data_IF_355464546451
#
_entry.id   IF_355464546451
#
_cell.length_a   1.000
_cell.length_b   1.000
_cell.length_c   1.000
_cell.angle_alpha   90.00
_cell.angle_beta   90.00
_cell.angle_gamma   90.00
#
_symmetry.space_group_name_H-M   'P 1'
#
loop_
_entity.id
_entity.type
_entity.pdbx_description
1 polymer ?
#
# COMPACT_ATOMS: atom_id res chain seq x y z
N UNK A 1 -8.78 6.90 -14.24
CA UNK A 1 -9.02 5.75 -14.11
C UNK A 1 -8.34 5.18 -14.71
N UNK A 2 -7.52 3.67 -14.23
CA UNK A 2 -6.80 3.03 -15.26
C UNK A 2 -7.69 2.48 -16.26
N UNK A 3 -7.25 2.45 -17.66
CA UNK A 3 -7.67 1.87 -19.21
C UNK A 3 -7.09 -0.02 -18.85
N UNK A 4 -8.33 -0.52 -19.15
CA UNK A 4 -7.98 -2.14 -19.59
C UNK A 4 -7.24 -2.29 -20.50
N UNK A 5 -6.77 -0.91 -21.37
CA UNK A 5 -5.92 -1.73 -22.54
C UNK A 5 -4.41 -1.33 -22.14
N UNK A 6 -4.31 -0.98 -20.68
CA UNK A 6 -3.04 -0.81 -20.65
C UNK A 6 -2.64 -1.85 -19.13
N UNK A 7 -4.06 -2.89 -18.88
CA UNK A 7 -3.81 -3.70 -17.60
C UNK A 7 -3.19 -4.65 -18.43
N UNK A 8 -3.95 -4.91 -19.69
CA UNK A 8 -3.82 -5.96 -20.64
C UNK A 8 -2.35 -5.61 -21.28
N UNK A 9 -1.66 -4.48 -21.72
CA UNK A 9 -0.57 -4.37 -22.29
C UNK A 9 0.73 -4.76 -20.68
N UNK A 10 0.77 -4.50 -19.71
CA UNK A 10 1.15 -5.09 -18.77
C UNK A 10 0.97 -6.06 -18.21
N UNK A 11 -0.08 -6.99 -18.74
CA UNK A 11 -0.48 -8.50 -18.39
C UNK A 11 -0.41 -8.64 -16.76
N UNK A 12 -1.18 -7.94 -16.50
CA UNK A 12 -1.60 -7.79 -15.04
C UNK A 12 -2.45 -9.14 -14.72
N UNK A 13 -2.70 -9.52 -15.61
CA UNK A 13 -3.46 -11.41 -15.25
C UNK A 13 -2.51 -12.02 -15.22
N UNK A 14 -0.94 -11.92 -15.44
CA UNK A 14 0.04 -12.69 -15.41
C UNK A 14 1.18 -12.35 -14.44
N UNK A 15 0.97 -11.47 -13.85
CA UNK A 15 1.56 -10.92 -12.85
C UNK A 15 1.49 -11.41 -11.50
N UNK A 16 2.37 -11.63 -10.33
CA UNK A 16 2.25 -12.41 -8.93
C UNK A 16 2.08 -11.07 -8.14
N UNK A 17 2.16 -9.50 -8.35
CA UNK A 17 1.27 -8.65 -7.49
C UNK A 17 1.36 -7.32 -8.03
N UNK A 18 0.34 -6.28 -7.35
CA UNK A 18 0.51 -5.32 -8.32
C UNK A 18 0.40 -4.02 -7.19
N UNK A 19 2.00 -3.66 -6.88
CA UNK A 19 1.96 -2.39 -6.09
C UNK A 19 1.19 -1.06 -6.69
N UNK A 20 0.77 -0.40 -5.51
CA UNK A 20 0.06 1.01 -5.47
C UNK A 20 0.62 2.29 -4.67
N UNK A 21 1.85 2.72 -5.16
CA UNK A 21 2.31 3.26 -4.28
C UNK A 21 1.70 4.96 -4.55
N UNK A 22 1.72 5.66 -3.26
CA UNK A 22 1.10 7.01 -2.73
C UNK A 22 2.12 8.20 -2.97
N UNK A 23 1.81 9.63 -3.41
CA UNK A 23 2.83 10.33 -3.51
C UNK A 23 2.55 11.01 -1.65
N UNK A 24 3.83 10.64 -1.32
CA UNK A 24 4.08 10.87 0.16
C UNK A 24 3.77 12.57 0.60
N UNK A 25 4.21 13.51 -0.65
CA UNK A 25 4.52 14.79 -0.53
C UNK A 25 3.33 15.65 -0.98
N UNK A 26 1.81 15.25 -1.55
CA UNK A 26 0.84 15.60 -2.06
C UNK A 26 0.28 16.66 -1.13
N UNK A 27 -0.28 17.57 -1.77
CA UNK A 27 -1.56 18.50 -1.22
C UNK A 27 -2.44 18.22 -0.55
N UNK A 28 -3.18 17.27 -0.86
CA UNK A 28 -4.49 16.68 0.06
C UNK A 28 -4.40 14.96 -0.43
N UNK A 29 -4.07 14.71 1.01
CA UNK A 29 -3.80 13.79 0.98
C UNK A 29 -5.23 12.46 1.08
N UNK A 30 -6.22 13.00 1.59
CA UNK A 30 -7.49 12.23 1.08
C UNK A 30 -7.75 12.27 -0.51
N UNK A 31 -7.78 13.13 -1.04
CA UNK A 31 -7.75 13.18 -2.74
C UNK A 31 -6.76 11.91 -3.69
N UNK A 32 -5.52 12.07 -2.67
CA UNK A 32 -4.49 11.06 -3.10
C UNK A 32 -4.65 9.22 -2.94
N UNK A 33 -5.50 9.23 -1.61
CA UNK A 33 -6.00 7.88 -1.50
C UNK A 33 -6.76 7.57 -1.99
N UNK A 34 -8.03 8.44 -2.26
CA UNK A 34 -9.30 8.14 -2.90
C UNK A 34 -8.57 7.46 -4.36
N UNK A 35 -7.75 8.48 -5.12
CA UNK A 35 -7.19 8.29 -6.00
C UNK A 35 -6.74 6.88 -6.38
N UNK A 36 -6.09 6.08 -5.74
CA UNK A 36 -5.04 5.10 -5.14
C UNK A 36 -6.45 4.18 -4.81
N UNK A 37 -7.25 4.48 -4.30
CA UNK A 37 -8.64 2.98 -4.38
C UNK A 37 -9.39 3.05 -5.41
N UNK A 38 -9.07 3.95 -6.35
CA UNK A 38 -9.26 4.08 -7.58
C UNK A 38 -8.58 3.08 -8.22
N UNK A 39 -7.48 3.39 -8.35
CA UNK A 39 -6.83 2.33 -9.00
C UNK A 39 -6.82 0.57 -8.68
N UNK A 40 -6.91 0.70 -7.67
CA UNK A 40 -7.39 -0.77 -6.64
C UNK A 40 -8.34 -1.11 -7.39
N UNK A 41 -9.28 -0.35 -7.48
CA UNK A 41 -10.63 -1.40 -7.86
C UNK A 41 -10.54 -1.12 -9.34
N UNK A 42 -9.82 -0.46 -10.36
CA UNK A 42 -9.53 -0.60 -11.60
C UNK A 42 -9.14 -2.23 -12.12
N UNK A 43 -8.09 -2.38 -10.99
CA UNK A 43 -7.06 -3.39 -11.14
C UNK A 43 -8.00 -4.39 -10.75
N UNK A 44 -8.51 -4.83 -9.74
CA UNK A 44 -9.31 -5.95 -9.04
C UNK A 44 -10.56 -6.51 -10.25
N UNK A 45 -11.42 -5.07 -10.67
CA UNK A 45 -12.83 -5.47 -11.99
C UNK A 45 -11.67 -5.87 -12.92
N UNK A 46 -10.50 -5.67 -13.32
CA UNK A 46 -9.44 -6.08 -14.47
C UNK A 46 -8.82 -8.26 -13.93
N UNK A 47 -8.67 -8.03 -13.03
CA UNK A 47 -8.44 -9.51 -12.29
C UNK A 47 -8.36 -9.59 -10.93
N UNK A 48 -9.65 -10.24 -10.51
CA UNK A 48 -10.20 -10.22 -8.68
C UNK A 48 -8.89 -11.22 -8.08
N UNK A 49 -8.19 -12.27 -8.90
CA UNK A 49 -7.43 -13.04 -8.04
C UNK A 49 -6.17 -11.94 -7.74
N UNK A 50 -5.81 -11.40 -8.72
CA UNK A 50 -4.30 -10.52 -8.11
C UNK A 50 -4.03 -10.27 -7.13
N UNK A 51 -2.61 -10.64 -5.92
CA UNK A 51 -2.70 -9.45 -5.21
C UNK A 51 -2.33 -8.10 -5.47
N UNK A 52 -2.96 -7.34 -4.60
CA UNK A 52 -2.74 -5.71 -4.55
C UNK A 52 -1.70 -5.36 -3.02
N UNK A 53 -0.87 -4.71 -3.02
CA UNK A 53 -0.19 -4.01 -2.09
C UNK A 53 -0.63 -2.41 -2.55
N UNK A 54 -1.08 -1.78 -1.59
CA UNK A 54 -1.67 -0.39 -1.46
C UNK A 54 -0.66 0.51 -0.77
N UNK A 55 -0.12 1.60 -0.80
CA UNK A 55 0.27 2.79 0.09
C UNK A 55 -1.23 3.40 0.17
N UNK A 56 -1.29 4.07 1.45
CA UNK A 56 -2.52 4.90 1.90
C UNK A 56 -1.68 5.92 3.08
N UNK A 57 -2.03 7.23 3.05
CA UNK A 57 -1.67 8.57 3.56
C UNK A 57 -2.67 8.48 4.78
N UNK A 58 -3.88 8.26 4.58
CA UNK A 58 -4.61 8.13 5.87
C UNK A 58 -5.31 6.95 6.39
N UNK A 59 -5.87 6.67 8.08
CA UNK A 59 -5.85 5.48 8.68
C UNK A 59 -7.15 5.62 8.04
N UNK A 60 -8.11 6.12 8.33
CA UNK A 60 -9.74 6.50 7.82
C UNK A 60 -9.87 5.58 6.39
N UNK A 61 -9.07 6.21 5.25
CA UNK A 61 -9.50 5.81 3.96
C UNK A 61 -9.09 4.41 3.89
N UNK A 62 -8.37 3.69 4.96
CA UNK A 62 -8.03 1.83 4.98
C UNK A 62 -9.66 0.92 4.77
N UNK A 63 -10.79 1.80 5.28
CA UNK A 63 -12.26 0.95 5.48
C UNK A 63 -12.68 0.83 4.15
N UNK A 64 -12.29 1.96 3.01
CA UNK A 64 -13.17 1.62 1.91
C UNK A 64 -12.56 0.59 1.31
N UNK A 65 -11.29 0.11 1.10
CA UNK A 65 -10.87 -1.07 0.82
C UNK A 65 -11.10 -2.17 1.00
N UNK A 66 -11.77 -2.11 2.27
CA UNK A 66 -12.45 -4.01 3.08
C UNK A 66 -14.26 -3.67 1.98
N UNK A 67 -14.45 -2.77 1.38
CA UNK A 67 -15.65 -2.63 0.83
C UNK A 67 -15.67 -3.08 -0.59
N UNK A 68 -14.27 -3.34 -1.01
CA UNK A 68 -14.10 -4.11 -2.21
C UNK A 68 -14.79 -5.35 -2.36
N UNK A 69 -15.06 -6.41 -3.04
CA UNK A 69 -15.76 -7.08 -2.97
C UNK A 69 -14.69 -8.09 -2.95
N UNK A 70 -13.72 -7.83 -3.96
CA UNK A 70 -12.66 -9.09 -4.65
C UNK A 70 -11.15 -8.57 -3.56
N UNK A 71 -11.30 -8.10 -2.95
CA UNK A 71 -10.39 -7.41 -1.36
C UNK A 71 -10.07 -8.41 -0.74
N UNK A 72 -8.77 -9.39 -0.76
CA UNK A 72 -9.30 -10.48 0.15
C UNK A 72 -7.56 -10.41 1.07
N UNK A 73 -7.62 -10.39 1.92
CA UNK A 73 -6.55 -9.97 3.30
C UNK A 73 -5.96 -11.64 2.88
N UNK A 74 -6.79 -12.60 2.62
CA UNK A 74 -6.38 -14.12 3.16
C UNK A 74 -4.97 -14.59 1.73
N UNK A 75 -5.79 -13.93 0.47
CA UNK A 75 -5.15 -13.62 -0.73
C UNK A 75 -3.70 -12.86 -0.61
N UNK A 76 -3.30 -12.11 0.23
CA UNK A 76 -2.10 -11.49 0.51
C UNK A 76 -2.20 -9.67 -0.03
N UNK A 77 -3.98 -9.53 0.13
CA UNK A 77 -3.77 -7.87 -0.28
C UNK A 77 -3.92 -7.70 0.94
N UNK A 78 -2.36 -6.27 0.97
CA UNK A 78 -2.47 -5.99 1.85
C UNK A 78 -2.30 -4.19 1.82
N UNK A 79 -2.66 -3.34 3.06
CA UNK A 79 -2.32 -1.55 3.46
C UNK A 79 -1.20 -1.37 3.92
N UNK A 80 -0.54 -0.90 3.22
CA UNK A 80 0.27 -0.23 4.16
C UNK A 80 0.14 1.47 4.22
N UNK A 81 -0.26 1.31 5.55
CA UNK A 81 -0.80 3.13 5.93
C UNK A 81 -0.22 3.67 6.67
N UNK A 82 0.96 4.75 5.80
CA UNK A 82 1.79 5.56 7.00
C UNK A 82 1.46 6.43 7.81
N UNK A 83 0.45 6.67 8.09
CA UNK A 83 0.22 7.53 9.01
C UNK A 83 0.37 6.70 10.56
N UNK A 84 -0.49 5.27 10.08
CA UNK A 84 -0.35 4.20 11.18
C UNK A 84 1.27 3.82 11.45
N UNK A 85 1.75 3.61 10.50
CA UNK A 85 3.22 2.78 10.89
C UNK A 85 3.83 4.31 11.55
N UNK A 86 4.02 5.37 11.11
CA UNK A 86 4.74 6.30 11.82
C UNK A 86 4.56 6.60 13.14
N UNK A 87 3.14 7.28 13.42
CA UNK A 87 2.90 7.20 14.78
C UNK A 87 3.03 6.00 15.36
N UNK A 88 2.91 4.93 14.51
CA UNK A 88 2.73 3.38 15.78
C UNK A 88 4.54 3.59 15.89
N UNK A 89 5.48 3.79 15.07
CA UNK A 89 7.08 3.74 15.30
C UNK A 89 7.49 4.69 16.61
N UNK A 90 6.76 5.96 16.69
CA UNK A 90 7.12 6.91 17.35
C UNK A 90 6.80 6.45 18.70
N UNK A 91 5.52 6.19 18.72
CA UNK A 91 4.72 5.66 19.59
C UNK A 91 5.85 5.01 20.67
N UNK A 92 5.85 3.66 19.75
CA UNK A 92 6.68 2.37 20.70
C UNK A 92 7.90 3.18 20.83
N UNK A 93 8.62 4.10 20.50
CA UNK A 93 9.80 4.89 20.87
C UNK A 93 10.08 5.48 21.98
N UNK A 94 8.17 6.02 22.20
CA UNK A 94 8.36 6.43 23.67
C UNK A 94 8.52 5.39 24.63
N UNK A 95 8.17 3.99 24.73
CA UNK A 95 8.71 3.34 25.69
C UNK A 95 9.60 2.31 25.44
N UNK A 96 10.13 2.38 24.43
CA UNK A 96 11.91 1.82 24.14
C UNK A 96 12.60 2.93 23.20
N UNK A 97 13.68 3.88 23.80
CA UNK A 97 14.23 4.55 22.67
C UNK A 97 15.29 4.14 21.91
N UNK A 98 14.93 4.37 20.35
CA UNK A 98 15.53 3.76 19.71
C UNK A 98 14.90 2.72 18.29
N UNK A 99 13.64 2.42 18.98
CA UNK A 99 13.06 1.39 18.24
C UNK A 99 12.35 1.32 16.82
N UNK A 100 12.26 3.22 17.01
CA UNK A 100 11.95 2.98 15.14
C UNK A 100 12.93 3.16 14.74
N UNK A 101 14.31 4.03 14.81
CA UNK A 101 15.35 3.37 14.06
C UNK A 101 15.80 1.89 13.63
N UNK A 102 15.69 0.46 15.11
CA UNK A 102 16.01 -0.26 14.67
C UNK A 102 15.13 -1.19 13.98
N UNK A 103 13.71 -1.03 13.86
CA UNK A 103 12.45 -1.46 12.96
C UNK A 103 12.92 -0.99 11.64
N UNK A 104 13.40 0.53 11.42
CA UNK A 104 14.00 0.78 10.05
C UNK A 104 14.72 0.18 9.65
N UNK A 105 15.80 -0.27 9.88
CA UNK A 105 16.57 -1.07 9.74
C UNK A 105 17.05 -2.49 9.29
N UNK A 106 15.92 -3.32 10.16
CA UNK A 106 15.32 -4.17 9.90
C UNK A 106 14.56 -4.62 8.07
N UNK A 107 13.89 -3.34 8.35
CA UNK A 107 13.45 -3.89 7.13
C UNK A 107 14.15 -2.88 5.63
N UNK A 108 14.86 -2.50 6.07
CA UNK A 108 15.80 -2.03 4.70
C UNK A 108 17.13 -3.05 4.59
N UNK A 109 16.56 -3.65 3.02
CA UNK A 109 18.31 -4.74 2.99
C UNK A 109 19.41 -3.28 3.09
N UNK A 110 20.42 -3.82 3.71
CA UNK A 110 21.44 -2.85 4.17
C UNK A 110 22.57 -3.82 3.58
N UNK A 111 23.29 -3.73 2.36
CA UNK A 111 24.38 -4.82 2.06
C UNK A 111 25.77 -4.31 3.02
N UNK A 112 26.61 -4.33 3.81
CA UNK A 112 27.84 -4.03 4.01
C UNK A 112 29.22 -4.44 3.19
N UNK A 113 29.22 -3.54 2.09
CA UNK A 113 30.29 -3.38 1.43
C UNK A 113 31.62 -3.38 2.26
N UNK A 114 32.77 -4.80 2.75
CA UNK A 114 33.66 -4.85 2.54
C UNK A 114 34.87 -4.33 1.98
#
# INVERSE_FOLDING_TARGET
MMNAVDLERVKVHEADACLVLANKYCQDPDAEDAANIMRVISIKNYSDDIRVIIQLMQYHNKAYLLNIPSWDWKQGDDVICLAELKLGFIAQSCLAPGFSTMMANLFAMRSFKT
#
